data_IF_959700265272
#
_entry.id   IF_959700265272
#
_cell.length_a   1.000
_cell.length_b   1.000
_cell.length_c   1.000
_cell.angle_alpha   90.00
_cell.angle_beta   90.00
_cell.angle_gamma   90.00
#
_symmetry.space_group_name_H-M   'P 1'
#
loop_
_entity.id
_entity.type
_entity.pdbx_description
1 polymer ?
#
# COMPACT_ATOMS: atom_id res chain seq x y z
N UNK A 1 24.04 -6.10 9.69
CA UNK A 1 22.66 -5.05 9.53
C UNK A 1 23.37 -3.49 9.77
N UNK A 2 23.67 -3.67 10.98
CA UNK A 2 24.52 -2.15 11.66
C UNK A 2 25.15 -1.38 10.43
N UNK A 3 26.04 -1.78 9.90
CA UNK A 3 26.72 -1.54 8.73
C UNK A 3 25.82 -0.76 7.56
N UNK A 4 25.00 -1.59 6.97
CA UNK A 4 23.50 -0.94 5.90
C UNK A 4 23.41 0.42 6.85
N UNK A 5 23.13 0.75 7.82
CA UNK A 5 22.49 1.99 8.79
C UNK A 5 24.08 2.97 8.55
N UNK A 6 25.28 2.98 8.15
CA UNK A 6 26.68 3.81 7.76
C UNK A 6 26.15 4.34 6.55
N UNK A 7 25.47 3.60 5.54
CA UNK A 7 25.30 4.59 4.33
C UNK A 7 24.19 5.27 4.45
N UNK A 8 24.48 6.86 4.42
CA UNK A 8 23.55 7.73 3.65
C UNK A 8 22.51 7.52 2.98
N UNK A 9 22.71 7.00 2.13
CA UNK A 9 21.96 6.31 1.03
C UNK A 9 20.59 5.74 1.50
N UNK A 10 20.75 4.80 2.17
CA UNK A 10 20.00 3.65 3.10
C UNK A 10 19.06 4.56 4.40
N UNK A 11 19.03 5.16 4.70
CA UNK A 11 18.57 6.08 5.37
C UNK A 11 17.65 7.00 4.63
N UNK A 12 18.70 7.73 3.60
CA UNK A 12 17.64 8.31 2.83
C UNK A 12 16.71 7.49 1.67
N UNK A 13 16.67 6.31 1.40
CA UNK A 13 15.59 5.80 0.15
C UNK A 13 14.92 5.07 1.52
N UNK A 14 15.02 4.51 3.03
CA UNK A 14 13.94 4.25 3.99
C UNK A 14 13.63 5.87 4.60
N UNK A 15 13.25 7.13 4.73
CA UNK A 15 12.72 8.01 4.89
C UNK A 15 11.64 7.91 3.44
N UNK A 16 12.34 7.87 2.19
CA UNK A 16 12.01 8.06 1.33
C UNK A 16 10.04 6.97 1.34
N UNK A 17 10.64 5.61 1.48
CA UNK A 17 9.51 5.17 2.03
C UNK A 17 8.74 5.40 2.67
N UNK A 18 8.70 6.01 3.42
CA UNK A 18 7.88 6.19 5.00
C UNK A 18 6.88 7.13 3.97
N UNK A 19 6.79 7.89 3.06
CA UNK A 19 6.39 8.85 2.43
C UNK A 19 4.62 8.53 1.88
N UNK A 20 5.79 7.19 1.27
CA UNK A 20 4.24 6.66 0.33
C UNK A 20 3.49 6.33 1.27
N UNK A 21 3.56 5.42 2.19
CA UNK A 21 2.27 4.86 3.35
C UNK A 21 1.54 6.53 4.36
N UNK A 22 2.48 7.60 3.91
CA UNK A 22 1.74 8.66 4.53
C UNK A 22 0.55 9.11 3.68
N UNK A 23 0.66 8.75 2.41
CA UNK A 23 -0.56 9.39 1.53
C UNK A 23 -1.72 8.64 1.40
N UNK A 24 -1.64 7.48 2.01
CA UNK A 24 -2.85 6.68 1.57
C UNK A 24 -3.83 6.54 2.97
N UNK A 25 -3.05 6.96 4.08
CA UNK A 25 -4.06 6.52 5.25
C UNK A 25 -3.77 7.68 6.68
N UNK A 26 -3.04 8.74 6.17
CA UNK A 26 -2.72 9.57 7.51
C UNK A 26 -3.94 10.03 7.97
N UNK A 27 -4.80 10.84 6.55
CA UNK A 27 -5.98 11.53 6.84
C UNK A 27 -7.22 10.71 7.34
N UNK A 28 -7.22 9.39 7.17
CA UNK A 28 -7.92 8.25 7.58
C UNK A 28 -9.14 8.70 8.76
N UNK A 29 -8.35 8.82 10.05
CA UNK A 29 -8.71 9.16 11.42
C UNK A 29 -9.66 10.38 11.24
N UNK A 30 -9.32 11.29 10.12
CA UNK A 30 -9.92 12.44 10.57
C UNK A 30 -11.15 12.81 9.39
N UNK A 31 -11.84 11.67 9.36
CA UNK A 31 -12.96 11.70 7.97
C UNK A 31 -13.93 12.41 8.38
N UNK A 32 -14.88 11.21 9.45
CA UNK A 32 -15.94 11.89 9.66
C UNK A 32 -16.14 13.30 10.01
N UNK A 33 -14.65 14.34 10.89
CA UNK A 33 -14.86 15.36 10.77
C UNK A 33 -14.45 16.25 9.96
N UNK A 34 -13.96 15.84 8.85
CA UNK A 34 -14.00 16.67 7.82
C UNK A 34 -15.30 16.69 7.37
N UNK A 35 -16.12 15.71 7.00
CA UNK A 35 -17.35 15.20 6.69
C UNK A 35 -18.54 16.34 7.56
N UNK A 36 -18.40 16.38 8.21
CA UNK A 36 -18.45 17.38 9.17
C UNK A 36 -18.69 18.83 9.03
N UNK A 37 -17.44 19.77 8.79
CA UNK A 37 -16.97 20.54 8.18
C UNK A 37 -17.82 21.13 6.86
N UNK A 38 -17.80 19.82 5.90
CA UNK A 38 -18.50 20.40 4.76
C UNK A 38 -20.09 19.62 4.15
N UNK A 39 -20.63 19.22 5.53
CA UNK A 39 -21.80 18.86 5.39
C UNK A 39 -22.85 19.77 4.27
N UNK A 40 -22.95 20.68 4.14
CA UNK A 40 -23.42 21.60 3.05
C UNK A 40 -23.49 21.08 1.68
N UNK A 41 -22.19 20.57 1.32
CA UNK A 41 -21.43 20.09 0.25
C UNK A 41 -22.27 19.09 -0.55
N UNK A 42 -22.57 19.06 -1.67
CA UNK A 42 -23.96 17.62 -2.27
C UNK A 42 -22.52 16.55 -2.12
N UNK A 43 -22.76 15.25 -1.72
CA UNK A 43 -22.01 14.01 -2.00
C UNK A 43 -21.10 14.07 -0.92
N UNK A 44 -20.52 14.97 0.13
CA UNK A 44 -19.65 14.89 0.92
C UNK A 44 -19.32 13.81 1.55
N UNK A 45 -20.35 12.98 2.08
CA UNK A 45 -19.65 11.68 2.23
C UNK A 45 -18.95 11.10 1.52
N UNK A 46 -19.23 10.77 0.39
CA UNK A 46 -18.46 9.94 -0.68
C UNK A 46 -17.28 10.65 -1.24
N UNK A 47 -16.94 12.12 -1.22
CA UNK A 47 -15.88 12.66 -1.72
C UNK A 47 -14.96 12.79 -0.81
N UNK A 48 -15.42 12.84 0.85
CA UNK A 48 -14.44 12.42 2.09
C UNK A 48 -13.65 11.11 1.84
N UNK A 49 -14.68 10.24 1.53
CA UNK A 49 -14.07 9.10 1.58
C UNK A 49 -12.80 8.64 0.07
N UNK A 50 -13.02 9.22 -0.70
CA UNK A 50 -12.38 9.31 -1.79
C UNK A 50 -11.02 9.99 -1.78
N UNK A 51 -10.89 11.26 -0.67
CA UNK A 51 -9.86 11.70 -0.54
C UNK A 51 -8.66 11.04 0.38
N UNK A 52 -9.29 9.69 0.92
CA UNK A 52 -8.00 8.70 0.96
C UNK A 52 -7.47 7.96 -0.14
N UNK A 53 -8.27 7.66 -1.12
CA UNK A 53 -8.25 6.42 -2.37
C UNK A 53 -8.11 7.18 -3.67
N UNK A 54 -8.53 8.71 -4.02
CA UNK A 54 -8.30 9.25 -5.19
C UNK A 54 -6.66 9.61 -5.44
N UNK A 55 -5.66 9.70 -4.50
CA UNK A 55 -4.25 9.69 -4.74
C UNK A 55 -3.73 8.10 -5.98
N UNK A 56 -4.26 6.54 -5.40
CA UNK A 56 -4.00 5.89 -6.17
C UNK A 56 -4.42 5.98 -7.33
N UNK A 57 -5.92 6.34 -8.18
CA UNK A 57 -6.40 6.91 -9.62
C UNK A 57 -4.66 7.35 -9.98
N UNK A 58 -4.03 8.33 -10.01
CA UNK A 58 -3.51 9.18 -10.29
C UNK A 58 -1.79 8.44 -10.09
N UNK A 59 -1.91 7.69 -9.31
CA UNK A 59 -0.64 6.55 -8.73
C UNK A 59 -0.41 5.55 -10.28
N UNK A 60 -1.83 4.67 -10.43
CA UNK A 60 -2.03 3.69 -11.90
C UNK A 60 -1.62 4.28 -12.97
N UNK A 61 -2.57 5.46 -13.18
CA UNK A 61 -1.88 6.16 -14.74
C UNK A 61 -0.71 6.63 -14.66
N UNK A 62 -0.26 7.16 -13.72
CA UNK A 62 1.27 7.96 -13.83
C UNK A 62 2.60 6.79 -13.49
N UNK A 63 2.39 6.02 -13.05
CA UNK A 63 3.39 5.83 -12.66
C UNK A 63 3.84 4.87 -13.85
N UNK A 64 3.81 4.20 -14.79
CA UNK A 64 4.46 3.63 -15.96
C UNK A 64 4.95 4.35 -16.59
N UNK A 65 4.78 6.00 -16.91
CA UNK A 65 5.51 6.76 -17.83
C UNK A 65 6.54 7.76 -16.63
N UNK A 66 6.59 7.87 -15.36
CA UNK A 66 7.17 8.37 -14.00
C UNK A 66 8.51 7.24 -14.60
N UNK A 67 8.65 6.24 -14.63
CA UNK A 67 9.59 5.56 -14.42
C UNK A 67 10.25 5.43 -16.22
N UNK A 68 9.74 5.76 -17.17
CA UNK A 68 10.42 6.57 -18.64
C UNK A 68 11.16 7.93 -18.12
N UNK A 69 10.36 8.68 -17.19
CA UNK A 69 10.08 10.02 -17.48
C UNK A 69 11.72 10.06 -16.01
N UNK A 70 12.05 9.36 -15.91
CA UNK A 70 13.21 8.62 -14.72
C UNK A 70 14.42 8.69 -14.93
N UNK A 71 14.35 7.35 -16.21
CA UNK A 71 15.23 7.48 -17.09
C UNK A 71 15.66 8.62 -18.23
N UNK A 72 15.10 9.32 -18.08
CA UNK A 72 14.97 10.61 -19.12
C UNK A 72 15.82 12.17 -18.93
N UNK A 73 15.00 12.24 -17.40
CA UNK A 73 15.64 13.03 -16.84
C UNK A 73 16.01 13.07 -15.46
N UNK A 74 16.30 12.23 -14.58
CA UNK A 74 17.26 11.43 -13.94
C UNK A 74 16.57 11.41 -12.27
N UNK A 75 16.48 10.28 -11.95
CA UNK A 75 16.34 9.15 -10.88
C UNK A 75 15.92 10.58 -9.52
N UNK A 76 17.05 11.07 -9.65
CA UNK A 76 17.08 11.94 -8.26
C UNK A 76 16.64 13.17 -8.41
N UNK A 77 16.68 13.55 -9.48
CA UNK A 77 15.97 15.14 -9.84
C UNK A 77 14.44 14.59 -9.49
N UNK A 78 13.74 13.43 -10.25
CA UNK A 78 12.30 13.20 -10.17
C UNK A 78 11.98 13.05 -8.43
N UNK A 79 12.50 12.46 -7.91
CA UNK A 79 12.51 11.66 -6.61
C UNK A 79 12.58 13.34 -5.56
N UNK A 80 13.10 13.93 -6.09
CA UNK A 80 13.28 15.92 -5.28
C UNK A 80 11.73 16.47 -5.94
N UNK A 81 11.59 16.39 -6.67
CA UNK A 81 10.18 17.22 -7.72
C UNK A 81 9.53 16.84 -7.12
N UNK A 82 9.16 15.03 -6.64
CA UNK A 82 8.36 14.40 -6.25
C UNK A 82 7.62 14.82 -4.74
N UNK A 83 8.96 14.50 -4.00
CA UNK A 83 8.80 15.38 -2.54
C UNK A 83 8.26 16.50 -2.42
N UNK A 84 8.74 17.64 -3.14
CA UNK A 84 8.49 19.08 -3.00
C UNK A 84 6.84 18.66 -3.30
N UNK A 85 6.36 18.55 -4.28
CA UNK A 85 5.17 18.01 -4.93
C UNK A 85 3.99 17.40 -3.65
N UNK A 86 4.49 16.43 -3.46
CA UNK A 86 4.13 15.73 -1.83
C UNK A 86 4.08 16.29 -1.21
N UNK A 87 4.84 16.84 -0.29
CA UNK A 87 4.32 18.27 0.74
C UNK A 87 3.23 19.32 0.43
N UNK A 88 3.70 19.49 -1.03
CA UNK A 88 2.18 20.83 -1.00
C UNK A 88 1.32 20.50 -1.35
N UNK A 89 1.04 19.75 -2.18
CA UNK A 89 -0.65 18.82 -2.21
C UNK A 89 -0.89 18.04 -1.11
N UNK A 90 -0.01 17.92 -0.48
CA UNK A 90 -0.37 16.69 1.16
C UNK A 90 -0.88 17.77 1.63
N UNK A 91 -0.39 18.84 2.07
CA UNK A 91 -1.17 19.67 2.97
C UNK A 91 -1.94 20.36 2.70
N UNK A 92 -2.62 20.53 1.57
CA UNK A 92 -3.18 21.45 0.81
C UNK A 92 -4.77 21.28 1.52
N UNK A 93 -4.60 20.69 2.25
CA UNK A 93 -5.75 20.48 3.29
C UNK A 93 -5.96 21.64 4.27
N UNK A 94 -5.12 22.20 4.42
CA UNK A 94 -4.69 23.54 5.53
C UNK A 94 -5.20 24.54 5.25
N UNK A 95 -5.32 25.05 3.94
CA UNK A 95 -5.59 25.97 3.26
C UNK A 95 -6.59 25.92 2.34
N UNK A 96 -6.85 25.31 1.84
CA UNK A 96 -8.38 24.79 1.02
C UNK A 96 -9.58 24.76 1.56
N UNK A 97 -10.76 25.88 1.19
CA UNK A 97 -11.66 25.83 2.04
C UNK A 97 -12.81 25.53 1.69
N UNK A 98 -12.71 24.13 -0.01
CA UNK A 98 -13.29 23.76 -0.81
C UNK A 98 -13.61 22.36 -0.69
N UNK A 99 -14.08 21.42 -0.62
CA UNK A 99 -14.23 20.16 -0.26
C UNK A 99 -13.57 19.01 -1.73
N UNK A 100 -14.17 19.96 -3.14
CA UNK A 100 -13.45 19.41 -4.39
C UNK A 100 -12.24 19.77 -4.61
N UNK A 101 -12.11 21.05 -4.11
CA UNK A 101 -9.98 21.18 -4.12
C UNK A 101 -9.43 20.95 -3.45
N UNK A 102 -9.26 20.54 -2.05
CA UNK A 102 -8.63 19.27 -1.35
C UNK A 102 -8.80 17.81 -2.47
N UNK A 103 -9.90 17.47 -2.86
CA UNK A 103 -10.10 16.35 -3.26
C UNK A 103 -8.94 16.26 -4.79
N UNK A 104 -8.96 17.38 -5.60
CA UNK A 104 -8.33 17.75 -6.69
C UNK A 104 -6.79 17.41 -6.21
N UNK A 105 -6.23 18.20 -5.15
CA UNK A 105 -4.80 18.30 -4.49
C UNK A 105 -4.48 16.81 -3.75
N UNK A 106 -5.69 16.27 -3.62
CA UNK A 106 -5.35 14.62 -2.99
C UNK A 106 -5.04 13.49 -4.30
N UNK A 107 -5.47 14.38 -5.51
CA UNK A 107 -5.42 13.25 -7.00
C UNK A 107 -4.04 13.84 -7.23
N UNK A 108 -3.61 15.35 -7.30
CA UNK A 108 -2.33 15.78 -7.50
C UNK A 108 -1.06 14.95 -6.61
N UNK A 109 -1.34 14.42 -5.36
CA UNK A 109 -0.43 13.96 -4.41
C UNK A 109 0.01 12.38 -5.52
N UNK A 110 -1.55 11.61 -5.78
CA UNK A 110 -1.19 10.48 -6.73
C UNK A 110 0.53 10.83 -7.48
N UNK A 111 0.43 11.81 -8.24
CA UNK A 111 1.47 12.26 -9.34
C UNK A 111 3.04 12.20 -8.07
N UNK A 112 2.65 13.04 -7.19
CA UNK A 112 3.86 12.85 -6.46
C UNK A 112 4.33 11.79 -5.68
N UNK A 113 3.25 11.10 -5.21
CA UNK A 113 3.70 9.28 -4.93
C UNK A 113 4.03 8.30 -5.87
N UNK A 114 3.10 8.49 -7.21
CA UNK A 114 3.79 7.69 -8.34
C UNK A 114 5.59 8.21 -8.57
N UNK A 115 6.04 9.38 -8.52
CA UNK A 115 7.32 10.26 -8.51
C UNK A 115 8.41 9.73 -7.66
N UNK A 116 7.60 9.80 -6.69
CA UNK A 116 8.23 8.86 -5.60
C UNK A 116 8.89 7.75 -5.78
N UNK A 117 7.54 6.94 -5.63
CA UNK A 117 8.01 5.12 -5.26
C UNK A 117 9.19 4.82 -7.09
N UNK A 118 8.83 5.38 -8.29
CA UNK A 118 9.41 4.63 -9.10
C UNK A 118 10.94 5.07 -8.96
N UNK A 119 11.06 6.23 -9.26
CA UNK A 119 12.12 6.69 -8.22
C UNK A 119 12.99 6.30 -7.60
N UNK A 120 12.59 5.74 -6.10
CA UNK A 120 13.11 5.15 -5.21
C UNK A 120 13.46 3.87 -5.63
N UNK A 121 12.46 2.94 -6.08
CA UNK A 121 12.43 1.87 -6.74
C UNK A 121 13.89 1.55 -7.72
N UNK A 122 13.77 2.88 -8.29
CA UNK A 122 15.19 2.69 -9.56
C UNK A 122 16.31 3.02 -8.69
N UNK A 123 16.28 3.86 -7.98
CA UNK A 123 17.64 4.38 -7.25
C UNK A 123 18.43 3.07 -6.15
N UNK A 124 17.70 2.07 -5.56
CA UNK A 124 17.41 0.81 -5.20
C UNK A 124 18.37 0.08 -5.97
N UNK A 125 17.56 0.24 -7.21
CA UNK A 125 18.18 -0.84 -8.34
C UNK A 125 19.93 -0.54 -8.49
N UNK A 126 19.83 0.48 -8.17
CA UNK A 126 21.40 1.15 -9.28
C UNK A 126 22.37 1.29 -8.13
N UNK A 127 21.61 1.31 -6.80
CA UNK A 127 23.22 1.63 -5.64
C UNK A 127 23.45 -0.04 -4.91
N UNK A 128 22.08 -0.64 -5.01
CA UNK A 128 22.48 -2.17 -4.12
C UNK A 128 22.39 -3.75 -5.29
N UNK A 129 23.27 -4.11 -5.16
CA UNK A 129 22.96 -5.73 -5.72
C UNK A 129 22.69 -7.23 -5.03
N UNK A 130 22.55 -8.18 -5.99
CA UNK A 130 22.25 -9.21 -4.93
C UNK A 130 21.48 -9.31 -4.21
N UNK A 131 22.19 -10.03 -2.68
CA UNK A 131 21.72 -9.96 -1.84
C UNK A 131 21.52 -8.98 -0.91
N UNK A 132 22.82 -7.68 -0.77
CA UNK A 132 22.25 -6.18 -0.13
C UNK A 132 21.07 -5.77 -0.57
N UNK A 133 20.87 -5.91 -2.30
CA UNK A 133 19.23 -5.37 -2.09
C UNK A 133 18.31 -6.16 -1.85
N UNK A 134 18.02 -7.47 -1.87
CA UNK A 134 17.33 -8.41 -0.81
C UNK A 134 16.77 -7.84 0.76
N UNK A 135 18.25 -7.67 1.37
CA UNK A 135 18.14 -7.28 2.37
C UNK A 135 17.57 -6.04 2.95
N UNK A 136 18.11 -4.80 1.89
CA UNK A 136 17.44 -3.58 1.91
C UNK A 136 15.90 -3.69 1.65
N UNK A 137 15.88 -4.30 0.78
CA UNK A 137 13.68 -4.45 0.48
C UNK A 137 13.35 -4.89 2.04
N UNK A 138 13.94 -5.78 2.54
CA UNK A 138 13.58 -6.09 4.21
C UNK A 138 13.10 -5.55 4.91
N UNK A 139 13.96 -4.40 5.04
CA UNK A 139 14.31 -2.99 5.96
C UNK A 139 13.24 -2.27 5.74
N UNK A 140 13.57 -2.41 4.20
CA UNK A 140 12.14 -0.48 3.76
C UNK A 140 11.09 -1.39 4.19
N UNK A 141 10.24 -2.30 3.86
CA UNK A 141 8.75 -2.90 4.24
C UNK A 141 9.06 -2.72 5.74
N UNK A 142 9.82 -2.83 6.45
CA UNK A 142 9.62 -2.88 8.42
C UNK A 142 9.33 -1.31 8.69
N UNK A 143 10.43 -0.67 7.56
CA UNK A 143 10.27 1.07 7.96
C UNK A 143 9.43 2.19 7.61
N UNK A 144 8.71 1.08 6.62
CA UNK A 144 7.45 1.84 5.66
C UNK A 144 6.43 1.04 7.16
N UNK A 145 6.18 -0.14 7.15
CA UNK A 145 5.12 -0.28 8.33
C UNK A 145 5.28 0.08 9.68
N UNK A 146 6.46 0.32 10.51
CA UNK A 146 6.98 1.46 11.64
C UNK A 146 6.63 2.50 11.42
N UNK A 147 6.71 3.35 10.26
CA UNK A 147 6.42 4.66 10.06
C UNK A 147 5.26 4.97 10.01
N UNK A 148 4.07 4.16 9.14
CA UNK A 148 2.92 4.05 9.24
C UNK A 148 2.52 3.89 10.48
N UNK A 149 2.58 3.14 11.30
CA UNK A 149 2.34 2.80 13.23
C UNK A 149 2.65 4.33 13.17
N UNK A 150 3.83 5.13 13.39
CA UNK A 150 4.23 6.15 14.53
C UNK A 150 3.26 7.22 13.85
N UNK A 151 3.27 7.74 12.38
CA UNK A 151 2.55 8.86 11.77
C UNK A 151 0.94 8.25 12.13
N UNK A 152 0.33 7.26 11.96
CA UNK A 152 -1.23 6.82 12.07
C UNK A 152 -1.67 7.15 13.70
N UNK A 153 -0.93 7.15 14.77
CA UNK A 153 -0.94 7.82 16.38
C UNK A 153 -0.56 9.37 16.11
N UNK A 154 0.35 9.80 15.28
CA UNK A 154 0.69 11.22 15.49
C UNK A 154 -0.66 11.77 14.78
N UNK A 155 -1.15 11.12 13.43
CA UNK A 155 -2.45 11.70 12.90
C UNK A 155 -3.77 11.54 13.68
N UNK A 156 -3.92 10.51 14.49
CA UNK A 156 -5.04 10.32 15.44
C UNK A 156 -5.12 11.72 16.39
N UNK A 157 -4.01 11.76 17.00
CA UNK A 157 -3.90 12.79 18.09
C UNK A 157 -4.09 14.29 18.15
N UNK A 158 -3.58 14.48 16.50
CA UNK A 158 -4.14 15.92 15.59
C UNK A 158 -5.56 15.88 15.15
N UNK A 159 -5.94 14.85 14.84
CA UNK A 159 -7.35 14.72 14.49
C UNK A 159 -8.29 15.08 15.28
N UNK A 160 -8.09 14.70 16.80
CA UNK A 160 -8.49 14.83 18.08
C UNK A 160 -8.71 16.62 18.15
N UNK A 161 -7.77 16.96 18.05
CA UNK A 161 -8.11 18.40 17.97
C UNK A 161 -7.97 19.67 16.62
N UNK A 162 -8.16 19.08 15.61
CA UNK A 162 -9.06 19.62 14.65
C UNK A 162 -8.91 18.79 13.21
N UNK A 163 -9.73 17.93 12.63
CA UNK A 163 -10.07 17.33 11.77
C UNK A 163 -8.66 17.83 10.40
N UNK A 164 -7.99 18.78 10.22
CA UNK A 164 -7.79 19.67 9.15
C UNK A 164 -5.84 19.18 9.82
N UNK A 165 -5.64 19.07 11.12
CA UNK A 165 -4.35 18.97 11.47
C UNK A 165 -3.60 17.81 10.77
N UNK A 166 -4.00 16.74 10.77
CA UNK A 166 -3.40 15.70 10.19
C UNK A 166 -2.69 15.88 8.77
N UNK A 167 -3.32 17.24 8.18
CA UNK A 167 -2.62 17.46 6.90
C UNK A 167 -1.46 17.93 6.96
N UNK A 168 -1.06 18.79 8.19
CA UNK A 168 0.48 19.05 8.60
C UNK A 168 1.51 18.12 8.81
N UNK A 169 1.07 16.85 8.93
CA UNK A 169 2.34 15.63 8.59
C UNK A 169 2.82 15.31 7.61
N UNK A 170 2.42 16.35 6.17
CA UNK A 170 2.32 16.10 4.95
C UNK A 170 3.61 16.81 5.04
N UNK A 171 4.07 17.90 5.52
CA UNK A 171 5.26 18.58 5.69
C UNK A 171 6.63 18.65 5.97
N UNK A 172 6.46 17.24 6.47
CA UNK A 172 7.55 16.20 6.80
C UNK A 172 8.63 15.61 5.56
N UNK A 173 7.53 16.01 4.20
CA UNK A 173 8.44 15.82 3.48
C UNK A 173 9.42 16.81 3.07
N UNK A 174 9.45 18.08 3.59
CA UNK A 174 10.01 19.17 3.45
C UNK A 174 11.71 19.20 4.47
N UNK A 175 11.10 17.89 5.41
CA UNK A 175 12.39 17.92 6.79
C UNK A 175 13.00 17.16 5.92
N UNK A 176 12.37 16.03 5.45
CA UNK A 176 13.48 14.92 4.41
C UNK A 176 14.27 15.88 2.92
N UNK A 177 13.58 16.60 2.57
CA UNK A 177 14.46 17.39 1.53
C UNK A 177 15.73 17.29 1.78
N UNK A 178 16.26 18.16 2.34
CA UNK A 178 17.90 17.98 2.59
C UNK A 178 18.51 17.25 3.22
N UNK A 179 18.12 15.68 3.22
CA UNK A 179 18.57 14.73 3.84
C UNK A 179 19.01 13.92 2.13
N UNK A 180 17.47 14.33 1.19
CA UNK A 180 17.50 13.14 0.02
C UNK A 180 19.25 14.12 -1.03
N UNK A 181 18.74 15.68 -0.64
CA UNK A 181 19.56 16.23 -1.61
C UNK A 181 21.25 16.01 -1.31
N UNK A 182 21.70 15.93 -0.11
CA UNK A 182 22.86 15.56 0.04
C UNK A 182 23.40 13.66 0.32
N UNK A 183 22.40 13.46 0.38
CA UNK A 183 22.83 11.70 0.58
C UNK A 183 22.54 11.10 -0.78
N UNK A 184 21.81 11.28 -1.75
CA UNK A 184 21.97 10.28 -2.83
C UNK A 184 22.03 11.13 -4.24
N UNK A 185 23.19 10.48 -4.59
CA UNK A 185 23.74 10.97 -5.61
C UNK A 185 23.31 10.33 -6.65
N UNK A 186 23.42 11.50 -8.00
CA UNK A 186 23.00 10.98 -9.42
C UNK A 186 23.33 9.77 -9.69
N UNK A 187 22.59 8.44 -9.71
CA UNK A 187 23.11 7.22 -10.41
C UNK A 187 23.77 7.20 -11.89
N UNK A 188 24.67 6.47 -12.28
CA UNK A 188 25.19 5.85 -13.70
C UNK A 188 23.98 6.03 -13.90
N UNK A 189 23.91 5.61 -15.91
CA UNK A 189 23.06 5.48 -16.47
C UNK A 189 23.56 4.54 -17.51
N UNK A 190 22.96 3.21 -17.43
CA UNK A 190 23.50 1.52 -17.91
C UNK A 190 23.62 1.99 -19.79
N UNK A 191 24.50 1.95 -20.47
CA UNK A 191 24.15 1.78 -21.47
C UNK A 191 23.21 1.10 -22.35
N UNK A 192 22.52 1.05 -23.55
CA UNK A 192 22.25 0.37 -24.01
C UNK A 192 22.36 -1.20 -24.69
N UNK A 193 23.66 -1.28 -24.61
CA UNK A 193 25.05 -2.68 -24.42
C UNK A 193 24.54 -3.61 -23.63
N UNK A 194 24.43 -2.92 -22.14
CA UNK A 194 24.05 -3.23 -20.66
C UNK A 194 22.94 -4.11 -20.93
N UNK A 195 21.99 -3.69 -21.06
CA UNK A 195 20.54 -3.78 -20.99
C UNK A 195 20.38 -4.94 -22.19
N UNK A 196 21.03 -4.87 -23.31
CA UNK A 196 21.11 -5.92 -24.07
C UNK A 196 21.46 -7.41 -23.63
N UNK A 197 22.40 -7.58 -22.48
CA UNK A 197 22.73 -8.76 -22.21
C UNK A 197 22.00 -9.36 -21.19
N UNK A 198 20.72 -9.00 -21.02
CA UNK A 198 19.99 -9.81 -19.99
C UNK A 198 19.75 -11.06 -20.13
N UNK A 199 19.72 -12.25 -19.50
CA UNK A 199 19.37 -13.68 -19.81
C UNK A 199 17.83 -13.79 -20.49
N UNK A 200 17.82 -14.63 -21.35
CA UNK A 200 16.31 -14.62 -22.00
C UNK A 200 16.17 -15.75 -21.41
N UNK A 201 14.89 -15.35 -20.78
CA UNK A 201 14.12 -16.80 -19.59
C UNK A 201 12.55 -16.32 -20.20
N UNK A 202 12.25 -17.75 -20.81
CA UNK A 202 10.91 -17.45 -21.34
C UNK A 202 9.75 -17.63 -20.47
N UNK A 203 10.40 -17.70 -18.97
CA UNK A 203 8.85 -17.77 -18.06
C UNK A 203 8.49 -18.72 -17.96
N UNK A 204 6.90 -18.97 -16.97
CA UNK A 204 6.40 -20.28 -17.28
C UNK A 204 5.42 -20.65 -17.82
N UNK A 205 5.02 -21.89 -18.48
CA UNK A 205 4.14 -22.37 -19.54
C UNK A 205 2.66 -21.71 -18.95
N UNK A 206 1.82 -21.08 -19.43
CA UNK A 206 0.85 -19.79 -19.28
C UNK A 206 0.98 -19.11 -18.31
N UNK A 207 1.84 -18.26 -18.79
CA UNK A 207 2.57 -17.42 -17.16
C UNK A 207 1.15 -15.69 -17.49
N UNK A 208 0.77 -15.87 -18.31
CA UNK A 208 -0.36 -14.63 -18.66
C UNK A 208 -1.69 -15.29 -18.04
N UNK A 209 -1.98 -16.04 -18.27
CA UNK A 209 -3.61 -16.88 -17.15
C UNK A 209 -2.76 -16.78 -15.71
N UNK A 210 -1.74 -16.66 -15.43
CA UNK A 210 -1.22 -17.08 -14.00
C UNK A 210 -1.41 -15.44 -13.50
N UNK A 211 -0.57 -14.15 -14.22
CA UNK A 211 -0.46 -13.03 -14.08
C UNK A 211 -2.07 -12.50 -13.97
N UNK A 212 -2.94 -13.00 -15.44
CA UNK A 212 -4.59 -12.76 -15.20
C UNK A 212 -4.92 -12.54 -13.62
N UNK A 213 -4.63 -13.83 -13.60
CA UNK A 213 -5.14 -14.29 -12.13
C UNK A 213 -4.81 -13.83 -10.60
N UNK A 214 -2.94 -13.09 -10.69
CA UNK A 214 -2.50 -12.07 -9.67
C UNK A 214 -3.41 -11.16 -9.72
N UNK A 215 -3.53 -10.52 -10.86
CA UNK A 215 -3.73 -9.18 -11.29
C UNK A 215 -5.41 -8.97 -10.51
N UNK A 216 -6.02 -9.95 -10.81
CA UNK A 216 -7.42 -9.99 -10.29
C UNK A 216 -7.56 -9.99 -8.74
N UNK A 217 -6.95 -11.48 -8.31
CA UNK A 217 -6.46 -11.68 -6.79
C UNK A 217 -6.03 -9.92 -6.10
N UNK A 218 -4.91 -9.17 -6.81
CA UNK A 218 -4.37 -8.36 -6.57
C UNK A 218 -5.63 -6.88 -5.97
N UNK A 219 -6.64 -6.80 -7.16
CA UNK A 219 -7.37 -5.98 -7.05
C UNK A 219 -8.77 -5.78 -6.33
N UNK A 220 -8.94 -6.94 -5.99
CA UNK A 220 -9.88 -7.52 -5.02
C UNK A 220 -9.74 -7.52 -3.80
N UNK A 221 -8.54 -7.48 -3.81
CA UNK A 221 -7.56 -7.50 -2.04
C UNK A 221 -7.38 -6.19 -2.01
N UNK A 222 -7.42 -5.47 -2.74
CA UNK A 222 -6.82 -3.94 -2.52
C UNK A 222 -8.90 -3.17 -1.97
N UNK A 223 -9.40 -3.57 -2.88
CA UNK A 223 -11.01 -3.15 -2.49
C UNK A 223 -10.87 -3.78 -1.41
N UNK A 224 -10.69 -4.79 -1.16
CA UNK A 224 -11.32 -5.29 0.49
C UNK A 224 -10.77 -4.38 1.72
N UNK A 225 -9.42 -4.70 1.30
CA UNK A 225 -8.38 -4.17 2.21
C UNK A 225 -8.41 -2.55 2.60
N UNK A 226 -8.87 -1.64 1.54
CA UNK A 226 -9.30 -0.48 1.71
C UNK A 226 -10.40 0.03 2.28
N UNK A 227 -11.21 -0.82 2.33
CA UNK A 227 -12.43 -1.11 3.17
C UNK A 227 -12.09 -0.45 4.50
N UNK A 228 -11.29 -0.95 4.75
CA UNK A 228 -10.68 -0.87 6.47
C UNK A 228 -10.27 0.67 6.82
N UNK A 229 -9.24 1.58 5.94
CA UNK A 229 -8.99 2.91 6.00
C UNK A 229 -10.11 3.51 5.39
N UNK A 230 -11.05 3.49 4.83
CA UNK A 230 -12.08 4.49 4.23
C UNK A 230 -13.61 4.42 5.11
N UNK A 231 -13.65 3.19 6.07
CA UNK A 231 -14.64 2.86 7.05
C UNK A 231 -14.10 2.71 8.27
N UNK A 232 -13.41 2.53 9.14
CA UNK A 232 -12.79 2.00 10.26
C UNK A 232 -12.98 3.30 11.36
N UNK A 233 -13.09 4.45 10.80
CA UNK A 233 -13.90 5.57 11.70
C UNK A 233 -15.20 5.71 11.86
N UNK A 234 -15.75 5.42 10.97
CA UNK A 234 -17.46 5.85 10.80
C UNK A 234 -17.65 3.90 11.63
N UNK A 235 -17.29 3.08 11.63
CA UNK A 235 -17.67 1.39 12.07
C UNK A 235 -17.16 1.89 13.46
N UNK A 236 -16.31 2.05 14.14
CA UNK A 236 -16.11 2.72 15.41
C UNK A 236 -16.59 3.48 16.01
N UNK A 237 -17.20 4.50 15.13
CA UNK A 237 -18.46 5.65 16.01
C UNK A 237 -19.70 4.47 16.37
N UNK A 238 -20.35 3.72 15.29
CA UNK A 238 -21.24 2.90 15.43
C UNK A 238 -21.16 1.89 16.83
N UNK A 239 -20.02 1.81 16.91
CA UNK A 239 -19.89 0.46 18.37
C UNK A 239 -19.25 1.36 19.88
N UNK A 240 -19.76 2.93 19.71
CA UNK A 240 -19.44 3.71 20.36
C UNK A 240 -17.98 4.28 20.61
N UNK A 241 -17.09 4.55 19.99
CA UNK A 241 -15.93 4.90 19.90
C UNK A 241 -15.87 5.99 18.44
N UNK A 242 -15.88 7.04 18.66
CA UNK A 242 -16.51 7.90 17.62
C UNK A 242 -14.74 8.69 17.37
N UNK A 243 -13.88 8.59 18.58
CA UNK A 243 -12.66 9.29 18.52
C UNK A 243 -11.44 8.73 17.35
N UNK A 244 -11.12 10.26 16.79
CA UNK A 244 -9.96 9.70 16.18
C UNK A 244 -8.73 8.58 16.51
N UNK A 245 -8.53 9.48 17.54
CA UNK A 245 -7.56 8.08 18.11
C UNK A 245 -7.72 6.97 17.95
N UNK A 246 -9.10 6.23 18.51
CA UNK A 246 -9.73 5.01 17.95
C UNK A 246 -9.28 4.06 16.60
N UNK A 247 -9.59 4.91 16.01
CA UNK A 247 -9.48 4.51 14.22
C UNK A 247 -8.05 5.13 14.22
N UNK A 248 -7.35 5.56 14.44
CA UNK A 248 -5.70 5.93 14.58
C UNK A 248 -4.87 4.35 15.04
N UNK A 249 -5.39 4.03 16.24
CA UNK A 249 -5.38 3.12 16.77
C UNK A 249 -5.02 1.67 16.17
N UNK A 250 -6.74 1.61 15.88
CA UNK A 250 -6.85 0.54 14.92
C UNK A 250 -5.97 0.36 13.75
N UNK A 251 -5.69 1.38 12.85
CA UNK A 251 -4.96 1.50 11.89
C UNK A 251 -3.58 1.44 11.88
N UNK A 252 -2.89 1.90 12.96
CA UNK A 252 -1.43 1.46 13.55
C UNK A 252 -1.29 0.05 13.35
N UNK A 253 -1.79 -0.76 14.63
CA UNK A 253 -1.98 -1.96 14.86
C UNK A 253 -1.88 -2.71 13.58
N UNK A 254 -2.98 -2.18 12.68
CA UNK A 254 -2.80 -3.35 11.50
C UNK A 254 -1.36 -3.14 10.65
N UNK A 255 -0.72 -2.28 11.13
CA UNK A 255 0.37 -1.32 9.86
C UNK A 255 1.75 -2.30 11.05
N UNK A 256 1.74 -2.36 12.52
CA UNK A 256 2.43 -3.23 12.88
C UNK A 256 2.93 -4.29 13.04
N UNK A 257 1.58 -5.15 12.60
CA UNK A 257 1.56 -6.69 12.52
C UNK A 257 1.68 -6.78 11.47
N UNK A 258 1.35 -6.17 10.20
CA UNK A 258 1.94 -6.66 8.70
C UNK A 258 3.21 -6.49 8.73
N UNK A 259 3.91 -5.56 9.26
CA UNK A 259 5.18 -5.48 9.06
C UNK A 259 5.96 -6.81 9.70
N UNK A 260 5.85 -6.93 11.16
CA UNK A 260 6.20 -7.81 12.10
C UNK A 260 5.95 -9.14 10.71
N UNK A 261 5.04 -9.59 10.46
CA UNK A 261 4.66 -10.69 9.69
C UNK A 261 5.13 -10.74 8.57
N UNK A 262 5.82 -9.51 7.94
CA UNK A 262 6.22 -9.77 6.22
C UNK A 262 7.65 -9.86 6.49
N UNK A 263 8.22 -9.80 7.98
CA UNK A 263 9.35 -10.32 8.05
C UNK A 263 9.38 -12.19 7.83
N UNK A 264 8.36 -12.65 8.33
CA UNK A 264 8.61 -14.23 8.91
C UNK A 264 8.05 -14.72 7.11
N UNK A 265 7.44 -13.66 6.20
CA UNK A 265 6.80 -14.30 5.07
C UNK A 265 7.83 -15.05 3.96
N UNK A 266 9.27 -15.05 4.54
CA UNK A 266 10.48 -16.15 3.74
C UNK A 266 10.05 -17.28 4.17
N UNK A 267 10.38 -17.20 5.40
CA UNK A 267 9.81 -18.69 6.46
C UNK A 267 9.04 -19.30 5.69
N UNK A 268 7.41 -18.56 6.24
CA UNK A 268 6.46 -19.80 5.98
C UNK A 268 6.33 -20.04 4.48
N UNK A 269 7.29 -19.21 3.30
CA UNK A 269 7.05 -19.68 1.94
C UNK A 269 7.97 -20.89 1.76
N UNK A 270 8.67 -20.67 2.13
CA UNK A 270 9.77 -21.90 2.39
C UNK A 270 9.46 -23.35 3.22
N UNK A 271 7.93 -23.15 3.66
CA UNK A 271 7.57 -24.66 4.43
C UNK A 271 5.90 -24.78 4.05
N UNK A 272 5.65 -23.64 3.50
CA UNK A 272 4.23 -23.79 2.83
C UNK A 272 4.21 -24.00 0.88
N UNK A 273 5.17 -23.31 0.57
CA UNK A 273 5.13 -23.11 -0.82
C UNK A 273 4.33 -22.04 -1.51
N UNK A 274 4.42 -21.66 -2.79
CA UNK A 274 3.79 -20.87 -3.69
C UNK A 274 2.34 -20.62 -3.28
N UNK A 275 1.67 -21.47 -3.59
CA UNK A 275 -0.24 -21.44 -2.98
C UNK A 275 -0.74 -21.82 -1.98
N UNK A 276 0.10 -22.23 -1.57
CA UNK A 276 -0.29 -22.27 0.35
C UNK A 276 -0.23 -21.39 1.22
N UNK A 277 0.99 -20.37 0.88
CA UNK A 277 1.25 -19.31 1.82
C UNK A 277 0.43 -18.29 1.75
N UNK A 278 0.01 -17.51 0.19
CA UNK A 278 -1.29 -16.76 0.37
C UNK A 278 -2.58 -17.05 0.14
N UNK A 279 -2.70 -18.63 0.57
CA UNK A 279 -3.73 -19.08 0.62
C UNK A 279 -4.49 -19.30 2.39
N UNK A 280 -3.26 -19.13 3.08
CA UNK A 280 -3.19 -18.73 4.39
C UNK A 280 -3.39 -17.42 4.71
N UNK A 281 -2.64 -16.43 4.22
CA UNK A 281 -3.04 -14.65 4.52
C UNK A 281 -4.06 -15.13 3.83
N UNK A 282 -4.83 -15.43 2.81
CA UNK A 282 -6.35 -15.15 2.71
C UNK A 282 -7.35 -15.81 3.82
N UNK A 283 -6.84 -16.66 4.20
CA UNK A 283 -7.63 -17.49 5.73
C UNK A 283 -7.32 -16.28 6.65
N UNK A 284 -6.40 -15.81 7.01
CA UNK A 284 -6.35 -14.39 7.79
C UNK A 284 -6.94 -13.66 7.82
N UNK A 285 -7.14 -13.02 6.42
CA UNK A 285 -8.15 -11.94 6.10
C UNK A 285 -9.94 -12.53 6.45
N UNK A 286 -10.01 -13.34 6.10
CA UNK A 286 -11.36 -14.15 6.77
C UNK A 286 -11.62 -14.54 7.74
N UNK A 287 -10.53 -15.26 9.16
CA UNK A 287 -10.83 -14.03 9.94
C UNK A 287 -10.85 -13.11 10.54
N UNK A 288 -9.84 -12.25 10.04
CA UNK A 288 -10.07 -10.92 10.61
C UNK A 288 -11.20 -10.07 10.35
N UNK A 289 -12.09 -10.40 9.07
CA UNK A 289 -12.96 -9.68 8.86
C UNK A 289 -14.29 -10.40 9.37
N UNK A 290 -14.22 -11.82 9.78
CA UNK A 290 -14.86 -12.66 10.56
C UNK A 290 -15.30 -11.69 12.09
N UNK A 291 -13.90 -11.58 12.60
CA UNK A 291 -13.56 -11.05 13.62
C UNK A 291 -14.56 -9.21 13.80
N UNK A 292 -14.42 -8.53 13.11
CA UNK A 292 -14.87 -7.37 12.76
C UNK A 292 -16.37 -7.19 12.50
N UNK A 293 -16.88 -8.34 12.06
CA UNK A 293 -18.42 -8.74 11.94
C UNK A 293 -18.90 -8.74 13.11
N UNK A 294 -18.47 -9.87 13.95
CA UNK A 294 -19.14 -10.05 15.28
C UNK A 294 -18.67 -8.73 16.26
N UNK A 295 -17.82 -7.43 15.70
CA UNK A 295 -17.45 -6.51 16.95
C UNK A 295 -18.11 -5.84 17.40
N UNK A 296 -18.62 -5.78 18.49
CA UNK A 296 -19.31 -4.63 18.77
C UNK A 296 -18.31 -3.78 20.62
N UNK A 297 -17.34 -3.57 20.59
CA UNK A 297 -16.26 -2.94 21.11
C UNK A 297 -14.63 -2.82 19.96
N UNK A 298 -14.24 -2.04 21.08
CA UNK A 298 -12.80 -1.39 20.99
C UNK A 298 -11.51 -2.56 20.85
N UNK A 299 -11.90 -3.37 21.63
CA UNK A 299 -11.02 -4.85 22.08
C UNK A 299 -10.78 -5.82 20.90
N UNK A 300 -12.45 -5.82 20.64
CA UNK A 300 -12.46 -7.08 19.52
C UNK A 300 -12.68 -6.46 18.14
N UNK A 301 -12.68 -5.22 17.62
CA UNK A 301 -12.09 -4.73 16.56
C UNK A 301 -10.59 -4.48 16.47
N UNK A 302 -9.97 -4.58 17.74
CA UNK A 302 -8.33 -4.31 17.32
C UNK A 302 -7.88 -5.79 16.93
N UNK A 303 -8.13 -6.76 17.46
CA UNK A 303 -7.80 -7.99 18.15
C UNK A 303 -8.30 -8.19 15.96
N UNK A 304 -9.43 -7.55 15.25
CA UNK A 304 -9.80 -7.83 13.50
C UNK A 304 -8.39 -7.47 13.02
N UNK A 305 -8.47 -6.40 13.21
CA UNK A 305 -6.84 -4.92 12.59
C UNK A 305 -5.78 -6.00 12.75
N UNK A 306 -5.59 -6.33 14.10
CA UNK A 306 -4.15 -7.33 14.22
C UNK A 306 -4.42 -8.36 13.03
N UNK A 307 -5.37 -9.70 12.67
CA UNK A 307 -5.55 -10.44 12.38
C UNK A 307 -4.97 -10.00 10.90
N UNK A 308 -5.71 -8.62 10.50
CA UNK A 308 -5.75 -8.38 9.07
C UNK A 308 -4.36 -7.98 8.47
N UNK A 309 -3.83 -7.02 9.76
CA UNK A 309 -2.15 -6.53 9.52
C UNK A 309 -1.40 -8.13 8.99
N UNK A 310 -1.34 -8.80 10.15
CA UNK A 310 -0.97 -10.16 9.73
C UNK A 310 -1.11 -10.73 8.29
N UNK A 311 -2.43 -10.89 7.85
CA UNK A 311 -2.94 -11.23 6.73
C UNK A 311 -2.42 -11.04 5.63
N UNK A 312 -2.35 -9.34 5.54
CA UNK A 312 -1.28 -8.69 4.70
C UNK A 312 -0.33 -8.64 4.39
N UNK A 313 1.00 -9.21 5.66
CA UNK A 313 1.76 -9.52 5.46
C UNK A 313 2.28 -10.94 4.92
N UNK A 314 1.55 -11.61 4.63
CA UNK A 314 1.56 -12.54 4.12
C UNK A 314 1.07 -12.69 2.33
N UNK A 315 -0.09 -12.09 2.42
CA UNK A 315 -1.02 -11.90 0.30
C UNK A 315 0.30 -10.94 -0.14
N UNK A 316 0.42 -9.59 0.52
CA UNK A 316 1.37 -9.11 -0.63
C UNK A 316 2.13 -9.28 -0.82
N UNK A 317 3.42 -9.95 -0.35
CA UNK A 317 5.07 -10.67 -1.05
C UNK A 317 4.64 -11.81 -1.64
N UNK A 318 3.61 -12.71 -1.23
CA UNK A 318 2.98 -13.70 -2.50
C UNK A 318 2.44 -13.10 -3.58
N UNK A 319 1.92 -12.47 -3.82
CA UNK A 319 1.46 -11.72 -5.33
C UNK A 319 2.68 -11.16 -5.53
N UNK A 320 3.50 -10.22 -5.66
CA UNK A 320 4.82 -9.67 -5.84
C UNK A 320 5.78 -10.95 -6.72
N UNK A 321 5.93 -11.69 -5.80
CA UNK A 321 6.89 -12.90 -5.53
C UNK A 321 6.40 -14.07 -6.71
N UNK A 322 5.09 -14.31 -6.67
CA UNK A 322 4.46 -15.08 -7.71
C UNK A 322 4.66 -14.57 -9.61
N UNK A 323 4.67 -13.13 -9.11
CA UNK A 323 4.50 -12.72 -10.47
C UNK A 323 6.14 -12.61 -11.42
N UNK A 324 7.04 -12.39 -10.67
CA UNK A 324 8.53 -12.44 -10.73
C UNK A 324 9.04 -13.63 -10.87
N UNK A 325 8.44 -15.01 -10.34
CA UNK A 325 8.46 -16.13 -10.52
C UNK A 325 7.88 -16.57 -12.08
N UNK A 326 6.46 -16.05 -12.23
CA UNK A 326 6.24 -16.77 -13.39
C UNK A 326 6.53 -16.19 -14.76
N UNK A 327 7.12 -14.96 -14.80
CA UNK A 327 6.51 -14.00 -15.72
C UNK A 327 7.83 -14.05 -16.69
N UNK A 328 8.57 -14.23 -17.76
CA UNK A 328 9.35 -13.90 -18.91
C UNK A 328 10.40 -12.64 -18.55
N UNK A 329 11.39 -12.84 -18.12
CA UNK A 329 12.75 -11.92 -17.84
C UNK A 329 12.57 -10.62 -18.50
N UNK A 330 12.09 -10.53 -19.86
CA UNK A 330 11.80 -9.42 -20.60
C UNK A 330 10.30 -8.82 -20.22
N UNK A 331 9.39 -9.45 -19.49
CA UNK A 331 8.19 -9.08 -19.33
C UNK A 331 7.85 -9.02 -17.97
N UNK A 332 9.09 -9.00 -17.03
CA UNK A 332 8.54 -8.61 -15.70
C UNK A 332 8.44 -7.66 -15.59
N UNK A 333 8.79 -6.31 -15.52
CA UNK A 333 8.51 -4.73 -15.94
C UNK A 333 7.03 -5.05 -16.02
N UNK A 334 6.20 -5.46 -17.29
CA UNK A 334 4.65 -5.30 -17.55
C UNK A 334 4.52 -6.00 -16.56
N UNK A 335 4.55 -7.33 -15.99
CA UNK A 335 4.00 -7.98 -15.18
C UNK A 335 3.69 -7.35 -13.59
N UNK A 336 4.57 -6.62 -13.17
CA UNK A 336 4.45 -6.01 -12.09
C UNK A 336 3.75 -4.67 -12.01
N UNK A 337 4.15 -3.97 -13.42
CA UNK A 337 3.70 -2.77 -13.42
C UNK A 337 1.88 -3.41 -13.38
N UNK A 338 1.18 -4.37 -14.38
CA UNK A 338 -0.01 -4.62 -14.44
C UNK A 338 -0.24 -4.72 -12.72
N UNK A 339 0.21 -5.75 -12.25
CA UNK A 339 -0.13 -5.88 -10.77
C UNK A 339 -0.57 -4.50 -9.71
N UNK A 340 0.60 -3.82 -9.73
CA UNK A 340 0.55 -2.41 -9.16
C UNK A 340 -0.73 -1.44 -9.86
N UNK A 341 -0.71 -1.59 -11.00
CA UNK A 341 -2.20 -0.85 -11.53
C UNK A 341 -3.53 -1.29 -11.07
N UNK A 342 -3.68 -2.86 -10.73
CA UNK A 342 -4.78 -3.58 -10.29
C UNK A 342 -5.22 -3.47 -8.86
N UNK A 343 -3.50 -3.11 -7.99
CA UNK A 343 -3.66 -2.93 -6.74
C UNK A 343 -4.16 -1.26 -6.45
N UNK A 344 -3.63 -0.16 -7.28
CA UNK A 344 -3.90 0.96 -7.07
C UNK A 344 -5.44 1.89 -7.46
N UNK A 345 -5.81 0.29 -8.68
CA UNK A 345 -7.48 0.65 -9.38
C UNK A 345 -8.02 0.25 -7.79
N UNK A 346 -7.97 -1.23 -7.48
CA UNK A 346 -8.59 -1.49 -5.98
C UNK A 346 -8.90 -0.50 -5.07
N UNK A 347 -7.59 0.43 -4.77
CA UNK A 347 -7.87 1.35 -3.87
C UNK A 347 -8.63 2.23 -4.17
N UNK A 348 -9.00 2.53 -5.45
CA UNK A 348 -9.62 3.67 -5.47
C UNK A 348 -11.19 3.46 -5.48
N UNK A 349 -11.34 1.96 -6.32
CA UNK A 349 -12.50 1.21 -6.36
C UNK A 349 -13.31 1.17 -4.93
N UNK A 350 -12.89 1.23 -3.95
CA UNK A 350 -12.74 0.44 -2.74
C UNK A 350 -14.54 0.94 -1.93
N UNK A 351 -13.63 2.37 -1.58
CA UNK A 351 -15.61 3.35 -1.23
C UNK A 351 -16.27 3.54 -1.82
N UNK A 352 -15.93 3.32 -3.39
CA UNK A 352 -17.08 3.57 -4.53
C UNK A 352 -18.09 2.36 -4.42
N UNK A 353 -17.32 0.94 -4.29
CA UNK A 353 -18.01 -0.41 -4.27
C UNK A 353 -18.89 -0.56 -2.56
N UNK A 354 -17.59 -0.04 -1.24
CA UNK A 354 -17.58 -0.12 0.12
C UNK A 354 -19.66 0.67 0.54
N UNK A 355 -19.08 1.37 0.20
CA UNK A 355 -20.05 2.95 0.55
C UNK A 355 -21.39 2.36 0.38
N UNK A 356 -22.17 1.68 -0.81
CA UNK A 356 -23.34 1.61 -1.03
C UNK A 356 -23.60 0.18 -0.76
N UNK A 357 -22.49 -0.66 -0.38
CA UNK A 357 -22.94 -2.08 0.35
C UNK A 357 -23.37 -1.93 1.76
N UNK A 358 -22.48 -1.03 2.14
CA UNK A 358 -22.60 -0.93 4.18
C UNK A 358 -23.82 0.04 4.06
N UNK A 359 -24.22 0.61 3.23
CA UNK A 359 -25.44 1.59 3.44
C UNK A 359 -26.90 0.57 2.93
N UNK A 360 -26.33 -0.80 2.26
CA UNK A 360 -27.46 -1.47 2.34
C UNK A 360 -27.86 -2.45 3.39
N UNK A 361 -26.69 -2.93 3.42
CA UNK A 361 -26.64 -4.07 5.09
C UNK A 361 -25.83 -3.67 5.85
N UNK A 362 -25.75 -2.58 6.20
CA UNK A 362 -24.72 -2.36 7.63
C UNK A 362 -23.00 -2.66 7.53
N UNK A 363 -22.83 -2.63 8.48
CA UNK A 363 -21.05 -2.97 8.46
C UNK A 363 -20.63 -4.36 8.95
N UNK A 364 -21.63 -5.24 9.52
CA UNK A 364 -21.65 -6.39 10.22
C UNK A 364 -21.65 -7.53 9.03
N UNK A 365 -22.93 -6.94 8.66
CA UNK A 365 -22.79 -8.10 6.92
C UNK A 365 -21.61 -8.06 5.83
N UNK A 366 -21.51 -6.64 5.65
CA UNK A 366 -20.19 -6.00 4.70
C UNK A 366 -18.90 -6.75 5.26
N UNK A 367 -18.79 -6.83 6.28
CA UNK A 367 -17.94 -7.66 6.96
C UNK A 367 -17.57 -9.01 6.69
N UNK A 368 -18.83 -9.83 7.00
CA UNK A 368 -19.16 -10.99 6.64
C UNK A 368 -18.73 -11.22 5.22
N UNK A 369 -19.57 -10.57 4.31
CA UNK A 369 -19.46 -10.93 3.33
C UNK A 369 -18.58 -10.99 2.84
N UNK A 370 -17.25 -10.27 2.92
CA UNK A 370 -16.24 -9.70 2.28
C UNK A 370 -15.16 -10.89 3.16
N UNK A 371 -15.50 -11.58 4.74
CA UNK A 371 -15.01 -12.33 4.97
C UNK A 371 -15.33 -13.83 3.76
N UNK A 372 -16.54 -14.44 3.94
CA UNK A 372 -16.68 -15.32 2.64
C UNK A 372 -15.82 -15.33 1.31
N UNK A 373 -15.72 -14.06 0.55
CA UNK A 373 -14.92 -13.47 -0.20
C UNK A 373 -13.65 -14.09 0.00
N UNK A 374 -12.91 -13.80 0.56
CA UNK A 374 -11.64 -14.03 1.28
C UNK A 374 -11.60 -15.42 1.49
N UNK A 375 -12.26 -16.11 1.96
CA UNK A 375 -12.23 -18.13 1.98
C UNK A 375 -12.54 -18.24 0.16
N UNK A 376 -12.77 -17.54 -0.74
CA UNK A 376 -13.10 -18.38 -1.80
C UNK A 376 -11.63 -17.76 -2.62
N UNK A 377 -11.31 -16.50 -2.31
CA UNK A 377 -9.48 -16.33 -2.90
C UNK A 377 -9.07 -16.97 -2.41
N UNK A 378 -8.77 -17.50 -1.49
CA UNK A 378 -8.02 -18.67 -0.52
C UNK A 378 -7.85 -19.85 -1.56
N UNK A 379 -9.50 -20.80 -1.85
CA UNK A 379 -9.42 -21.39 -2.62
C UNK A 379 -8.76 -21.50 -3.90
N UNK A 380 -9.56 -20.17 -4.69
CA UNK A 380 -8.72 -19.72 -6.10
C UNK A 380 -7.32 -19.96 -6.34
N UNK A 381 -6.49 -19.51 -5.26
CA UNK A 381 -5.02 -19.33 -4.82
C UNK A 381 -4.73 -20.69 -4.69
N UNK A 382 -5.50 -21.80 -4.10
CA UNK A 382 -4.48 -23.51 -4.97
C UNK A 382 -4.96 -23.89 -5.35
N UNK A 383 -6.27 -23.66 -6.20
CA UNK A 383 -6.68 -23.86 -7.47
C UNK A 383 -5.54 -23.82 -8.70
N UNK A 384 -5.26 -21.93 -8.67
CA UNK A 384 -4.16 -21.72 -9.47
C UNK A 384 -3.03 -22.17 -9.73
N UNK A 385 -2.24 -21.82 -8.25
CA UNK A 385 -0.93 -21.72 -8.05
C UNK A 385 -0.09 -23.27 -7.58
N UNK A 386 -1.01 -23.80 -7.64
CA UNK A 386 -0.67 -25.29 -6.96
C UNK A 386 -0.03 -26.18 -7.71
N UNK A 387 1.47 -26.45 -7.34
CA UNK A 387 2.84 -26.78 -8.42
C UNK A 387 2.00 -28.28 -8.60
N UNK A 388 2.19 -28.71 -9.84
CA UNK A 388 2.05 -30.33 -10.32
C UNK A 388 3.23 -30.39 -10.06
N UNK A 389 3.05 -31.38 -8.85
CA UNK A 389 4.38 -32.23 -8.43
C UNK A 389 4.31 -33.60 -9.69
N UNK A 390 5.36 -32.69 -10.78
CA UNK A 390 6.24 -33.89 -10.99
C UNK A 390 6.66 -35.11 -10.51
N UNK A 391 6.12 -36.49 -10.50
CA UNK A 391 6.78 -37.68 -9.64
C UNK A 391 8.25 -37.52 -10.32
N UNK A 392 9.05 -37.48 -9.15
CA UNK A 392 10.33 -37.67 -9.52
C UNK A 392 10.82 -39.29 -9.70
N UNK A 393 11.58 -38.99 -11.04
CA UNK A 393 11.64 -40.01 -12.08
C UNK A 393 12.38 -40.84 -10.60
N UNK A 394 12.04 -41.92 -10.20
CA UNK A 394 13.27 -42.73 -9.14
C UNK A 394 14.27 -43.57 -9.79
#
# INVERSE_FOLDING_TARGET
>A
MLSLFKDARVVALLLAATLTILSNSIISPALPGIEAAFDGTPNAALIVRLLVTAPALLVAAVAPFAGALADRFGKRRQLLIGVVLFAVTGSAGLWLDSLPAILISRMMLGIAVAFIMTAQTALIGDYFDGPTRGRFMGIQIAATNLGGFVFLLIAGALADQSAFWPFAIYLIALVYLPVFWMSLPEPHRPTAEERAQMPADDGEEGWMAKLIAVVTLGGLTFICFYLIPTQAPYFLATIGHPEPTAAALLLAIMMLSGGVFSLLYGRVRMRLGRAMTPALGYLGYAAAFGVLAISGNLATALVGSLLLGLAVGLVMPSLISIVLDVAPAHRRGFASGSVATSIFLGQFLSPLISAPVISAVGYSETFAIVAVLMICLSAMTVAFFRERRYPAYA
#
